data_IF_139532190490
#
_entry.id   IF_139532190490
#
_cell.length_a   1.000
_cell.length_b   1.000
_cell.length_c   1.000
_cell.angle_alpha   90.00
_cell.angle_beta   90.00
_cell.angle_gamma   90.00
#
_symmetry.space_group_name_H-M   'P 1'
#
loop_
_entity.id
_entity.type
_entity.pdbx_description
1 polymer ?
#
# COMPACT_ATOMS: atom_id res chain seq x y z
N UNK A 1 -44.73 37.87 -34.48
CA UNK A 1 -45.91 37.20 -33.92
C UNK A 1 -46.61 36.25 -35.04
N UNK A 2 -45.72 34.70 -35.05
CA UNK A 2 -46.75 34.04 -35.88
C UNK A 2 -46.41 32.35 -34.89
N UNK A 3 -47.67 32.25 -34.48
CA UNK A 3 -47.80 31.56 -33.46
C UNK A 3 -48.95 30.12 -33.89
N UNK A 4 -48.59 28.74 -33.98
CA UNK A 4 -49.75 27.63 -33.80
C UNK A 4 -50.07 27.99 -35.30
N UNK A 5 -49.76 26.53 -35.96
CA UNK A 5 -50.37 25.57 -36.81
C UNK A 5 -49.93 24.49 -37.54
N UNK A 6 -49.32 23.28 -35.93
CA UNK A 6 -48.99 22.24 -36.23
C UNK A 6 -49.45 21.27 -35.18
N UNK A 7 -50.89 21.51 -34.17
CA UNK A 7 -51.15 20.60 -33.99
C UNK A 7 -52.57 20.21 -34.61
N UNK A 8 -52.62 19.30 -35.56
CA UNK A 8 -54.00 18.45 -35.77
C UNK A 8 -53.11 17.57 -36.54
N UNK A 9 -52.67 16.33 -36.39
CA UNK A 9 -52.96 15.00 -37.10
C UNK A 9 -52.25 13.89 -36.30
N UNK A 10 -51.97 13.90 -34.90
CA UNK A 10 -52.10 12.49 -34.42
C UNK A 10 -53.20 12.16 -32.91
N UNK A 11 -53.99 12.25 -33.49
CA UNK A 11 -55.44 12.20 -32.80
C UNK A 11 -56.13 10.90 -33.03
N UNK A 12 -55.79 9.69 -32.41
CA UNK A 12 -56.46 8.07 -32.66
C UNK A 12 -55.51 7.61 -33.84
N UNK A 13 -54.78 7.09 -33.03
CA UNK A 13 -54.19 5.59 -33.24
C UNK A 13 -54.17 4.54 -32.02
N UNK A 14 -55.12 3.86 -31.97
CA UNK A 14 -55.02 2.61 -30.59
C UNK A 14 -53.61 1.59 -30.84
N UNK A 15 -52.93 2.20 -30.32
CA UNK A 15 -51.39 1.59 -30.84
C UNK A 15 -51.48 -0.39 -29.70
N UNK A 16 -51.77 -1.04 -30.79
CA UNK A 16 -51.88 -2.29 -30.53
C UNK A 16 -50.08 -2.81 -29.90
N UNK A 17 -49.82 -3.59 -28.69
CA UNK A 17 -48.55 -3.60 -27.96
C UNK A 17 -47.95 -5.30 -28.37
N UNK A 18 -48.81 -5.92 -29.61
CA UNK A 18 -48.87 -6.94 -30.54
C UNK A 18 -47.90 -6.95 -31.74
N UNK A 19 -47.97 -5.35 -32.06
CA UNK A 19 -47.73 -5.05 -33.34
C UNK A 19 -46.34 -5.57 -33.91
N UNK A 20 -45.51 -6.29 -34.77
CA UNK A 20 -44.35 -7.08 -35.18
C UNK A 20 -43.61 -5.92 -35.12
N UNK A 21 -43.94 -4.79 -35.69
CA UNK A 21 -42.90 -3.31 -36.15
C UNK A 21 -42.10 -3.00 -34.54
N UNK A 22 -43.25 -2.77 -34.20
CA UNK A 22 -42.49 -2.38 -32.27
C UNK A 22 -41.89 -4.06 -31.63
N UNK A 23 -41.86 -4.73 -32.15
CA UNK A 23 -40.76 -5.88 -31.63
C UNK A 23 -39.73 -5.51 -32.24
N UNK A 24 -39.95 -6.38 -34.15
CA UNK A 24 -38.18 -5.54 -34.84
C UNK A 24 -37.55 -4.54 -34.47
N UNK A 25 -38.55 -3.49 -33.90
CA UNK A 25 -37.46 -1.96 -33.41
C UNK A 25 -36.85 -2.25 -32.13
N UNK A 26 -37.39 -3.11 -31.00
CA UNK A 26 -37.34 -3.91 -29.64
C UNK A 26 -35.61 -4.49 -29.96
N UNK A 27 -36.04 -5.41 -30.96
CA UNK A 27 -34.65 -6.28 -31.74
C UNK A 27 -33.32 -5.85 -32.41
N UNK A 28 -33.53 -4.47 -32.60
CA UNK A 28 -32.45 -3.74 -33.71
C UNK A 28 -31.45 -2.87 -32.62
N UNK A 29 -31.69 -2.70 -31.27
CA UNK A 29 -30.68 -1.91 -30.23
C UNK A 29 -30.31 -2.72 -29.85
N UNK A 30 -29.03 -2.54 -30.34
CA UNK A 30 -27.69 -3.20 -29.47
C UNK A 30 -27.65 -3.22 -27.94
N UNK A 31 -27.66 -4.13 -27.28
CA UNK A 31 -27.00 -4.33 -26.15
C UNK A 31 -26.06 -4.75 -26.71
N UNK A 32 -25.21 -4.43 -26.10
CA UNK A 32 -23.21 -4.88 -25.96
C UNK A 32 -22.68 -5.89 -25.42
N UNK A 33 -22.25 -6.54 -26.34
CA UNK A 33 -22.41 -8.30 -26.55
C UNK A 33 -21.76 -8.55 -24.91
N UNK A 34 -20.96 -8.07 -24.05
CA UNK A 34 -20.31 -7.90 -23.01
C UNK A 34 -21.15 -7.02 -21.71
N UNK A 35 -22.33 -7.11 -21.82
CA UNK A 35 -23.02 -6.62 -20.73
C UNK A 35 -24.17 -7.16 -20.23
N UNK A 36 -23.45 -8.67 -18.88
CA UNK A 36 -24.35 -9.16 -18.45
C UNK A 36 -24.78 -8.67 -17.27
N UNK A 37 -25.92 -8.49 -17.07
CA UNK A 37 -26.84 -8.27 -15.86
C UNK A 37 -27.26 -9.25 -15.37
N UNK A 38 -26.21 -9.22 -14.10
CA UNK A 38 -26.38 -10.08 -12.94
C UNK A 38 -27.81 -9.58 -11.82
N UNK A 39 -28.79 -9.82 -12.43
CA UNK A 39 -30.14 -10.71 -11.04
C UNK A 39 -29.46 -11.26 -9.94
N UNK A 40 -28.10 -11.27 -8.91
CA UNK A 40 -27.68 -12.17 -7.49
C UNK A 40 -28.27 -11.39 -6.66
N UNK A 41 -29.23 -12.06 -6.06
CA UNK A 41 -29.82 -11.80 -4.53
C UNK A 41 -28.49 -11.84 -3.08
N UNK A 42 -28.00 -10.79 -2.96
CA UNK A 42 -26.19 -10.86 -1.88
C UNK A 42 -27.23 -10.14 -1.16
N UNK A 43 -27.69 -10.76 0.32
CA UNK A 43 -28.40 -10.22 1.55
C UNK A 43 -27.62 -8.64 2.35
N UNK A 44 -25.75 -8.94 1.87
CA UNK A 44 -25.11 -7.81 2.24
C UNK A 44 -25.57 -6.17 2.13
N UNK A 45 -26.02 -5.83 1.28
CA UNK A 45 -26.95 -4.77 0.41
C UNK A 45 -28.36 -4.26 1.12
N UNK A 46 -28.80 -4.99 2.41
CA UNK A 46 -29.65 -4.59 3.04
C UNK A 46 -30.15 -3.41 3.55
N UNK A 47 -28.88 -2.95 3.66
CA UNK A 47 -28.40 -1.49 4.49
C UNK A 47 -28.87 -0.36 3.89
N UNK A 48 -28.66 -0.16 2.86
CA UNK A 48 -28.66 0.88 2.05
C UNK A 48 -29.80 0.87 0.97
N UNK A 49 -31.19 -0.22 1.28
CA UNK A 49 -32.83 0.12 1.02
C UNK A 49 -33.54 1.74 1.77
N UNK A 50 -32.69 3.32 1.02
CA UNK A 50 -34.61 3.87 1.48
C UNK A 50 -35.20 2.77 0.19
N UNK A 51 -36.42 3.41 0.40
CA UNK A 51 -37.74 2.70 -0.78
C UNK A 51 -37.61 2.83 -2.09
N UNK A 52 -37.38 2.08 -2.71
CA UNK A 52 -37.29 1.75 -4.33
C UNK A 52 -38.59 2.83 -4.51
N UNK A 53 -38.80 4.23 -5.04
CA UNK A 53 -39.57 4.71 -5.22
C UNK A 53 -39.98 5.14 -6.66
N UNK A 54 -40.80 4.21 -7.59
CA UNK A 54 -40.38 4.30 -8.61
C UNK A 54 -40.98 5.39 -9.47
N UNK A 55 -39.91 6.58 -9.43
CA UNK A 55 -40.50 7.69 -10.16
C UNK A 55 -40.30 7.47 -11.62
N UNK A 56 -39.52 6.99 -11.98
CA UNK A 56 -39.17 6.84 -13.38
C UNK A 56 -40.29 6.04 -14.83
N UNK A 57 -41.09 6.54 -15.35
CA UNK A 57 -42.03 6.12 -16.01
C UNK A 57 -41.00 6.01 -17.33
N UNK A 58 -40.51 4.55 -17.42
CA UNK A 58 -40.04 4.50 -18.76
C UNK A 58 -40.61 4.54 -20.29
N UNK A 59 -41.51 4.55 -19.94
CA UNK A 59 -42.71 4.66 -21.51
C UNK A 59 -41.97 6.19 -21.78
N UNK A 60 -42.52 6.91 -20.78
CA UNK A 60 -42.41 8.38 -21.50
C UNK A 60 -40.70 9.15 -21.66
N UNK A 61 -39.32 8.38 -21.45
CA UNK A 61 -38.35 8.50 -21.45
C UNK A 61 -37.51 8.18 -22.30
N UNK A 62 -37.90 7.37 -23.36
CA UNK A 62 -37.49 6.25 -24.35
C UNK A 62 -37.67 7.11 -25.33
N UNK A 63 -38.86 7.99 -26.17
CA UNK A 63 -39.26 8.45 -26.96
C UNK A 63 -38.39 9.67 -27.22
N UNK A 64 -37.58 9.82 -26.49
CA UNK A 64 -36.65 11.26 -27.07
C UNK A 64 -34.91 10.53 -27.69
N UNK A 65 -34.91 10.96 -28.62
CA UNK A 65 -33.45 10.48 -29.53
C UNK A 65 -32.40 11.26 -28.53
N UNK A 66 -32.20 10.04 -28.36
CA UNK A 66 -30.35 10.15 -27.21
C UNK A 66 -29.61 10.75 -28.49
N UNK A 67 -28.78 11.95 -28.39
CA UNK A 67 -27.63 12.74 -28.46
C UNK A 67 -26.81 11.79 -28.69
N UNK A 68 -26.09 11.30 -30.10
CA UNK A 68 -25.28 10.39 -30.60
C UNK A 68 -23.56 11.62 -30.17
N UNK A 69 -23.49 11.48 -28.63
CA UNK A 69 -22.43 12.46 -28.49
C UNK A 69 -21.66 11.03 -26.85
N UNK A 70 -20.50 10.54 -27.90
CA UNK A 70 -20.01 9.38 -27.28
C UNK A 70 -19.47 9.48 -26.20
N UNK A 71 -19.31 9.86 -25.17
CA UNK A 71 -18.75 9.76 -23.86
C UNK A 71 -19.02 10.26 -22.02
N UNK A 72 -20.49 10.58 -22.54
CA UNK A 72 -21.20 11.45 -21.31
C UNK A 72 -22.61 11.38 -21.32
N UNK A 73 -23.68 10.66 -22.00
CA UNK A 73 -24.98 10.14 -21.60
C UNK A 73 -25.35 9.77 -20.23
N UNK A 74 -24.49 10.69 -19.16
CA UNK A 74 -25.26 9.83 -17.94
C UNK A 74 -26.48 10.13 -17.89
N UNK A 75 -27.49 9.17 -17.96
CA UNK A 75 -28.90 9.76 -17.50
C UNK A 75 -28.99 10.23 -16.14
N UNK A 76 -29.25 11.16 -15.76
CA UNK A 76 -29.21 12.06 -14.63
C UNK A 76 -29.33 11.21 -13.52
N UNK A 77 -28.81 11.01 -12.76
CA UNK A 77 -29.33 10.32 -11.25
C UNK A 77 -28.69 8.32 -12.01
N UNK A 78 -28.60 7.93 -13.04
CA UNK A 78 -27.73 6.67 -13.18
C UNK A 78 -26.32 6.16 -13.19
N UNK A 79 -25.87 6.44 -11.55
CA UNK A 79 -24.25 5.76 -11.29
C UNK A 79 -23.81 4.69 -12.07
N UNK A 80 -23.23 4.97 -13.14
CA UNK A 80 -22.22 3.52 -13.71
C UNK A 80 -21.43 3.20 -13.19
N UNK A 81 -21.81 2.65 -11.92
CA UNK A 81 -20.28 2.04 -11.38
C UNK A 81 -19.91 0.72 -11.87
N UNK A 82 -18.42 1.33 -12.52
CA UNK A 82 -17.83 0.23 -12.69
C UNK A 82 -17.35 -0.86 -11.89
N UNK A 83 -17.65 -1.92 -11.95
CA UNK A 83 -16.80 -3.01 -11.12
C UNK A 83 -15.57 -2.95 -10.97
N UNK A 84 -14.68 -1.85 -10.91
CA UNK A 84 -13.37 -1.94 -10.62
C UNK A 84 -13.13 -2.29 -9.03
N UNK A 85 -12.30 -3.57 -9.54
CA UNK A 85 -12.29 -4.37 -8.16
C UNK A 85 -11.41 -3.73 -7.25
N UNK A 86 -12.00 -3.16 -6.21
CA UNK A 86 -11.54 -2.03 -5.05
C UNK A 86 -10.44 -2.83 -4.69
N UNK A 87 -9.13 -2.82 -5.05
CA UNK A 87 -7.68 -3.07 -4.00
C UNK A 87 -8.00 -2.43 -2.81
N UNK A 88 -8.63 -3.13 -1.57
CA UNK A 88 -9.02 -2.76 -0.58
C UNK A 88 -7.43 -3.05 -0.11
N UNK A 89 -6.65 -1.87 0.00
CA UNK A 89 -5.39 -1.87 0.35
C UNK A 89 -5.30 -1.78 1.98
N UNK A 90 -5.00 -2.80 2.17
CA UNK A 90 -5.21 -3.19 3.53
C UNK A 90 -3.87 -3.07 4.52
N UNK A 91 -2.99 -2.58 3.89
CA UNK A 91 -1.63 -1.51 3.79
C UNK A 91 -1.40 -0.45 4.37
N UNK A 92 -0.88 0.15 5.14
CA UNK A 92 -1.32 1.65 5.25
C UNK A 92 -0.37 2.64 4.73
N UNK A 93 -0.87 3.85 4.25
CA UNK A 93 0.02 4.05 3.47
C UNK A 93 1.31 5.10 3.89
N UNK A 94 1.41 4.88 5.76
CA UNK A 94 2.76 5.88 5.88
C UNK A 94 3.85 4.60 5.87
N UNK A 95 3.51 3.47 6.09
CA UNK A 95 4.08 2.05 5.59
C UNK A 95 5.14 2.51 4.86
N UNK A 96 4.89 2.61 3.19
CA UNK A 96 5.24 3.01 2.01
C UNK A 96 6.35 4.69 1.76
N UNK A 97 5.43 5.40 2.78
CA UNK A 97 6.92 6.55 3.26
C UNK A 97 8.04 6.29 4.42
N UNK A 98 7.72 5.39 5.11
CA UNK A 98 9.14 4.99 5.86
C UNK A 98 9.57 3.90 4.57
N UNK A 99 9.51 2.96 3.93
CA UNK A 99 10.25 2.58 3.17
C UNK A 99 10.84 3.32 2.17
N UNK A 100 10.42 4.48 1.28
CA UNK A 100 10.87 5.31 0.65
C UNK A 100 11.83 5.93 1.26
N UNK A 101 11.88 6.64 2.86
CA UNK A 101 12.84 6.86 3.35
C UNK A 101 14.15 5.93 3.93
N UNK A 102 13.94 4.67 4.11
CA UNK A 102 14.68 3.71 3.97
C UNK A 102 15.57 3.66 2.92
N UNK A 103 15.24 3.58 1.56
CA UNK A 103 15.50 3.23 0.19
C UNK A 103 16.24 4.77 0.82
N UNK A 104 16.36 6.01 0.42
CA UNK A 104 16.49 7.22 0.31
C UNK A 104 18.05 6.89 0.99
N UNK A 105 17.99 6.72 2.11
CA UNK A 105 18.80 6.81 2.87
C UNK A 105 19.89 5.61 2.80
N UNK A 106 19.75 4.54 2.11
CA UNK A 106 20.52 3.51 2.10
C UNK A 106 20.90 4.13 0.38
N UNK A 107 20.73 4.82 -0.37
CA UNK A 107 20.98 5.23 -1.81
C UNK A 107 22.06 6.15 -1.15
N UNK A 108 21.91 6.63 -0.17
CA UNK A 108 22.89 7.64 -0.40
C UNK A 108 24.35 7.56 0.57
N UNK A 109 23.84 6.45 1.17
CA UNK A 109 24.97 5.41 1.58
C UNK A 109 25.77 4.87 0.55
N UNK A 110 25.26 4.51 -0.03
CA UNK A 110 25.45 3.90 -1.52
C UNK A 110 26.31 4.52 -2.27
N UNK A 111 26.23 5.51 -2.90
CA UNK A 111 26.28 6.73 -3.54
C UNK A 111 28.13 7.29 -2.68
N UNK A 112 27.87 7.49 -1.50
CA UNK A 112 28.89 8.56 -1.03
C UNK A 112 30.18 7.12 -0.30
N UNK A 113 29.36 5.95 0.05
CA UNK A 113 30.30 4.79 0.77
C UNK A 113 30.14 3.99 0.26
N UNK A 114 30.51 3.35 -0.90
CA UNK A 114 30.04 2.73 -1.32
C UNK A 114 30.93 1.43 -1.14
N UNK A 115 32.21 1.76 -1.46
CA UNK A 115 33.62 0.90 -0.84
C UNK A 115 33.36 0.50 0.70
N UNK A 116 32.79 1.06 1.40
CA UNK A 116 32.40 0.98 3.24
C UNK A 116 31.62 -0.05 3.08
N UNK A 117 30.65 -0.27 2.29
CA UNK A 117 29.62 -1.34 2.11
C UNK A 117 30.13 -2.29 1.87
N UNK A 118 30.63 -2.49 0.98
CA UNK A 118 31.16 -3.85 0.30
C UNK A 118 32.47 -4.80 1.13
N UNK A 119 33.19 -3.63 2.12
CA UNK A 119 34.13 -4.15 3.40
C UNK A 119 33.23 -4.38 4.40
N UNK A 120 31.99 -4.03 5.04
CA UNK A 120 31.30 -4.54 6.11
C UNK A 120 30.94 -5.63 5.74
N UNK A 121 30.23 -5.91 4.14
CA UNK A 121 29.69 -7.16 3.69
C UNK A 121 31.11 -8.61 3.63
N UNK A 122 32.26 -7.99 3.28
CA UNK A 122 33.08 -9.05 3.26
C UNK A 122 33.58 -9.28 4.96
N UNK A 123 33.81 -8.67 5.91
CA UNK A 123 33.80 -8.58 7.50
C UNK A 123 33.00 -9.33 8.08
N UNK A 124 31.66 -9.63 7.59
CA UNK A 124 30.73 -10.68 8.14
C UNK A 124 31.68 -12.00 8.03
N UNK A 125 32.40 -12.48 7.03
CA UNK A 125 32.28 -13.49 5.99
C UNK A 125 34.16 -13.71 6.64
N UNK A 126 34.66 -12.91 6.07
CA UNK A 126 35.87 -12.77 6.77
C UNK A 126 36.66 -12.07 7.75
N UNK A 127 37.28 -12.77 8.71
CA UNK A 127 37.76 -12.41 9.83
C UNK A 127 38.83 -11.34 9.98
N UNK A 128 40.54 -11.28 8.74
CA UNK A 128 40.97 -10.37 8.35
C UNK A 128 40.10 -9.13 8.24
N UNK A 129 39.42 -9.23 7.48
CA UNK A 129 39.09 -7.45 6.68
C UNK A 129 37.96 -7.27 8.29
N UNK A 130 37.64 -7.96 8.70
CA UNK A 130 37.30 -7.13 10.64
C UNK A 130 37.84 -6.82 11.14
N UNK A 131 38.69 -7.59 11.28
CA UNK A 131 40.16 -6.73 12.68
C UNK A 131 40.66 -5.73 11.94
N UNK A 132 40.84 -5.66 10.21
CA UNK A 132 41.25 -4.14 9.39
C UNK A 132 40.58 -3.08 9.94
N UNK A 133 38.69 -3.33 9.62
CA UNK A 133 38.06 -2.19 9.60
C UNK A 133 38.07 -2.04 11.56
N UNK A 134 38.25 -2.55 12.20
CA UNK A 134 37.86 -3.08 13.77
C UNK A 134 39.34 -1.75 13.85
N UNK A 135 40.66 -1.80 13.37
CA UNK A 135 41.84 -1.35 13.62
C UNK A 135 41.80 0.39 13.15
N UNK A 136 41.46 0.47 11.69
CA UNK A 136 41.51 1.43 11.13
C UNK A 136 40.36 2.49 11.32
N UNK A 137 39.22 2.51 12.20
CA UNK A 137 38.45 3.40 12.84
C UNK A 137 38.50 5.33 12.51
N UNK A 138 38.69 5.31 11.16
CA UNK A 138 38.58 6.51 10.42
C UNK A 138 37.55 7.71 10.54
N UNK A 139 37.56 8.34 11.10
CA UNK A 139 36.31 9.39 11.37
C UNK A 139 35.50 9.41 10.55
N UNK A 140 35.73 9.14 9.16
CA UNK A 140 34.86 9.18 8.08
C UNK A 140 33.93 8.07 7.84
N UNK A 141 34.40 7.50 8.69
CA UNK A 141 33.26 5.82 8.79
C UNK A 141 32.12 5.67 9.83
N UNK A 142 32.30 7.24 10.66
CA UNK A 142 31.36 7.05 11.49
C UNK A 142 30.55 7.77 11.02
N UNK A 143 29.91 9.03 10.16
CA UNK A 143 29.03 8.97 9.33
C UNK A 143 28.16 8.08 8.64
N UNK A 144 29.23 6.99 8.01
CA UNK A 144 28.23 6.21 7.43
C UNK A 144 27.87 5.00 8.04
N UNK A 145 28.56 4.58 9.31
CA UNK A 145 28.06 3.83 10.00
C UNK A 145 26.24 4.27 10.99
N UNK A 146 26.90 5.31 11.13
CA UNK A 146 25.17 6.18 11.71
C UNK A 146 24.16 5.77 11.00
N UNK A 147 24.47 5.99 10.00
CA UNK A 147 23.13 6.13 8.67
C UNK A 147 22.23 4.29 8.59
N UNK A 148 23.63 3.64 8.90
CA UNK A 148 23.44 2.14 7.91
C UNK A 148 22.53 1.87 9.64
N UNK A 149 23.04 2.20 10.86
CA UNK A 149 22.78 2.39 12.02
C UNK A 149 21.30 2.54 11.93
N UNK A 150 21.08 3.95 11.45
CA UNK A 150 19.35 4.19 11.34
C UNK A 150 18.90 3.12 10.46
N UNK A 151 19.14 3.10 9.33
CA UNK A 151 18.61 2.32 8.19
C UNK A 151 17.94 0.57 9.11
N UNK A 152 18.76 -0.33 10.07
CA UNK A 152 18.94 -1.49 10.53
C UNK A 152 17.47 -0.60 11.32
N UNK A 153 17.66 0.16 12.30
CA UNK A 153 16.22 -0.37 13.66
C UNK A 153 15.21 0.22 12.50
N UNK A 154 15.11 1.25 11.47
CA UNK A 154 13.89 1.92 10.92
C UNK A 154 13.22 0.33 10.08
N UNK A 155 14.18 -0.36 9.37
CA UNK A 155 13.88 -1.30 9.00
C UNK A 155 13.35 -2.92 9.90
N UNK A 156 14.04 -2.79 10.90
CA UNK A 156 13.42 -3.62 11.59
C UNK A 156 12.48 -3.79 12.58
N UNK A 157 12.55 -2.53 13.12
CA UNK A 157 10.99 -2.05 13.39
C UNK A 157 10.10 -2.04 12.72
N UNK A 158 10.12 -1.86 11.45
CA UNK A 158 9.16 -1.65 10.30
C UNK A 158 8.50 -3.51 10.02
N UNK A 159 9.98 -4.42 10.24
CA UNK A 159 9.28 -6.11 9.69
C UNK A 159 8.68 -6.36 11.06
N UNK A 160 9.22 -5.54 11.85
CA UNK A 160 8.33 -5.89 13.28
C UNK A 160 6.74 -5.92 13.47
N UNK A 161 6.74 -4.68 13.06
CA UNK A 161 5.33 -4.00 12.75
C UNK A 161 4.44 -5.43 10.99
N UNK A 162 5.12 -5.67 10.55
CA UNK A 162 5.05 -6.27 9.70
C UNK A 162 4.12 -7.96 10.17
N UNK A 163 5.42 -8.50 11.08
CA UNK A 163 4.98 -9.40 11.66
C UNK A 163 3.87 -9.03 12.41
N UNK A 164 3.83 -8.57 13.23
CA UNK A 164 2.78 -8.27 13.94
C UNK A 164 1.27 -7.92 13.37
N UNK A 165 1.13 -7.22 12.76
CA UNK A 165 0.01 -7.33 11.67
C UNK A 165 -0.52 -8.58 11.02
N UNK A 166 0.54 -9.66 10.45
CA UNK A 166 0.28 -10.92 9.66
C UNK A 166 -0.29 -11.91 10.76
N UNK A 167 -0.14 -11.70 11.96
CA UNK A 167 -0.54 -12.14 12.90
C UNK A 167 -1.78 -11.96 13.68
N UNK A 168 -2.40 -10.99 13.67
CA UNK A 168 -3.41 -9.89 13.71
C UNK A 168 -3.31 -9.83 15.49
N UNK A 169 -2.04 -9.47 15.71
CA UNK A 169 -1.79 -9.06 16.88
C UNK A 169 -2.23 -7.71 17.53
N UNK A 170 -3.28 -7.49 18.41
CA UNK A 170 -3.58 -6.06 18.49
C UNK A 170 -3.31 -5.74 19.98
N UNK A 171 -2.48 -4.66 20.02
CA UNK A 171 -2.30 -4.05 21.14
C UNK A 171 -3.19 -2.73 21.73
N UNK A 172 -4.37 -3.44 21.65
CA UNK A 172 -5.48 -2.34 21.76
C UNK A 172 -5.20 -1.07 20.91
N UNK A 173 -4.13 -0.88 20.46
CA UNK A 173 -3.82 0.72 19.80
C UNK A 173 -4.98 0.95 18.55
N UNK A 174 -5.65 1.93 18.02
CA UNK A 174 -6.40 2.16 16.66
C UNK A 174 -5.69 2.33 15.57
N UNK A 175 -4.42 2.78 16.05
CA UNK A 175 -3.42 3.83 14.80
C UNK A 175 -1.90 3.12 14.91
N UNK A 176 -2.11 2.77 13.44
CA UNK A 176 -1.25 1.41 13.45
C UNK A 176 -0.14 2.04 13.17
N UNK A 177 -0.19 3.76 13.07
CA UNK A 177 1.27 4.20 13.10
C UNK A 177 2.21 4.38 14.50
N UNK A 178 1.14 4.34 15.55
CA UNK A 178 2.06 4.60 16.60
C UNK A 178 2.70 3.20 17.30
N UNK A 179 1.98 1.75 16.82
CA UNK A 179 2.36 0.40 17.04
C UNK A 179 3.54 0.29 16.47
N UNK A 180 3.84 1.02 14.96
CA UNK A 180 5.14 1.08 14.64
C UNK A 180 5.92 2.14 15.05
N UNK A 181 5.54 3.29 16.01
CA UNK A 181 6.57 3.57 17.07
C UNK A 181 7.07 2.64 18.22
N UNK A 182 6.25 2.15 18.52
CA UNK A 182 6.25 1.88 20.07
C UNK A 182 7.31 0.69 19.19
N UNK A 183 7.16 0.17 18.36
CA UNK A 183 8.20 -0.91 17.86
C UNK A 183 9.80 -0.76 17.47
N UNK A 184 9.77 0.77 17.16
CA UNK A 184 10.92 1.21 17.20
C UNK A 184 11.68 1.59 18.14
N UNK A 185 10.87 2.09 19.01
CA UNK A 185 10.95 2.12 20.82
C UNK A 185 12.02 1.18 21.20
N UNK A 186 11.06 -0.23 20.97
CA UNK A 186 11.46 -1.20 21.47
C UNK A 186 12.89 -1.60 20.50
N UNK A 187 12.89 -2.01 19.55
CA UNK A 187 14.11 -2.05 18.71
C UNK A 187 15.44 -1.16 19.28
N UNK A 188 15.15 0.28 19.43
CA UNK A 188 16.44 0.50 19.53
C UNK A 188 16.32 0.61 21.42
N UNK A 189 15.51 0.26 21.92
CA UNK A 189 16.32 0.48 23.29
C UNK A 189 16.48 -0.98 23.90
N UNK A 190 16.14 -2.00 23.27
CA UNK A 190 16.35 -3.15 23.24
C UNK A 190 17.95 -3.09 23.00
N UNK A 191 18.49 -2.95 22.08
CA UNK A 191 20.01 -2.23 21.42
C UNK A 191 20.86 -1.82 22.43
N UNK A 192 20.39 -0.71 22.73
CA UNK A 192 21.12 0.29 24.03
C UNK A 192 21.24 -0.37 25.49
N UNK A 193 20.26 -1.08 25.80
CA UNK A 193 20.11 -2.00 27.01
C UNK A 193 21.17 -2.97 26.45
N UNK A 194 21.32 -3.75 25.74
CA UNK A 194 22.27 -4.83 25.60
C UNK A 194 23.74 -3.93 25.31
N UNK A 195 23.99 -2.95 24.69
CA UNK A 195 25.41 -2.45 24.51
C UNK A 195 25.63 -1.99 26.17
N UNK A 196 25.04 -1.14 26.80
CA UNK A 196 25.32 -1.15 28.09
C UNK A 196 25.65 -2.22 28.89
N UNK A 197 24.38 -3.17 29.28
CA UNK A 197 25.29 -4.80 29.95
C UNK A 197 26.12 -5.64 29.15
N UNK A 198 26.14 -5.44 28.13
CA UNK A 198 28.12 -5.80 28.18
C UNK A 198 28.79 -5.02 28.02
N UNK A 199 28.72 -3.99 27.92
CA UNK A 199 29.80 -2.69 28.40
C UNK A 199 30.16 -2.58 30.63
N UNK A 200 29.45 -3.10 30.97
CA UNK A 200 29.00 -3.52 31.94
C UNK A 200 30.18 -4.45 32.85
N UNK A 201 29.76 -5.45 32.10
CA UNK A 201 30.47 -6.79 32.08
C UNK A 201 32.06 -6.67 31.64
N UNK A 202 32.13 -6.40 30.68
CA UNK A 202 33.85 -5.88 30.12
C UNK A 202 34.32 -4.70 30.95
N UNK A 203 33.88 -4.11 31.71
CA UNK A 203 34.25 -3.65 33.04
C UNK A 203 34.78 -4.61 34.32
N UNK A 204 34.16 -4.96 34.44
CA UNK A 204 33.89 -6.20 35.40
C UNK A 204 34.82 -7.44 35.25
N UNK A 205 34.95 -7.69 34.11
CA UNK A 205 35.86 -8.66 33.86
C UNK A 205 37.25 -8.50 33.74
N UNK A 206 37.75 -6.58 33.16
CA UNK A 206 38.90 -6.36 32.96
C UNK A 206 39.21 -6.63 31.59
N UNK A 207 38.67 -7.56 30.76
CA UNK A 207 38.63 -7.86 29.45
C UNK A 207 37.95 -7.06 28.30
N UNK A 208 37.77 -5.47 28.68
CA UNK A 208 37.55 -4.37 27.82
C UNK A 208 37.69 -4.59 26.55
N UNK A 209 38.56 -5.01 25.72
CA UNK A 209 39.31 -5.26 24.63
C UNK A 209 38.87 -6.27 23.93
N UNK A 210 38.30 -7.36 24.19
CA UNK A 210 37.37 -8.20 23.59
C UNK A 210 35.91 -7.85 23.67
N UNK A 211 35.44 -7.51 24.52
CA UNK A 211 33.91 -6.96 24.73
C UNK A 211 33.61 -6.04 23.52
N UNK A 212 34.84 -4.79 23.36
CA UNK A 212 34.70 -4.43 22.21
C UNK A 212 34.80 -4.88 20.74
N UNK A 213 36.03 -5.83 20.58
CA UNK A 213 35.61 -6.60 19.14
C UNK A 213 34.37 -6.78 18.95
N UNK A 214 33.99 -7.77 20.06
CA UNK A 214 32.43 -8.54 20.23
C UNK A 214 31.57 -7.89 19.90
N UNK A 215 31.61 -6.56 21.08
CA UNK A 215 30.62 -5.00 20.00
C UNK A 215 30.20 -5.12 18.61
N UNK A 216 31.59 -4.61 18.14
CA UNK A 216 32.06 -3.90 17.32
C UNK A 216 31.32 -4.88 15.89
N UNK A 217 31.38 -6.36 16.16
CA UNK A 217 31.30 -7.47 15.60
C UNK A 217 29.61 -7.33 15.07
N UNK A 218 28.90 -7.56 16.51
CA UNK A 218 27.17 -7.94 16.26
C UNK A 218 27.10 -6.25 15.78
N UNK A 219 27.36 -5.16 16.01
CA UNK A 219 27.22 -4.16 15.15
C UNK A 219 27.13 -4.05 14.08
N UNK A 220 28.14 -4.26 13.32
CA UNK A 220 28.75 -4.70 11.71
C UNK A 220 27.68 -5.82 11.11
N UNK A 221 27.60 -6.93 11.86
CA UNK A 221 25.82 -7.58 11.45
C UNK A 221 24.77 -7.39 11.40
N UNK A 222 24.21 -6.32 12.30
CA UNK A 222 22.88 -5.32 12.58
C UNK A 222 23.59 -4.93 11.08
N UNK A 223 24.07 -4.18 10.79
CA UNK A 223 23.67 -3.03 9.53
C UNK A 223 23.76 -4.06 8.52
N UNK A 224 24.53 -5.35 8.36
CA UNK A 224 24.61 -6.19 7.13
C UNK A 224 22.71 -6.44 7.11
N UNK A 225 22.51 -7.20 8.43
CA UNK A 225 21.46 -7.30 8.42
C UNK A 225 20.18 -6.51 8.28
N UNK A 226 20.15 -5.30 8.44
CA UNK A 226 19.31 -4.42 7.94
C UNK A 226 19.45 -3.81 6.26
N UNK A 227 20.31 -3.98 6.09
CA UNK A 227 20.66 -4.23 4.40
C UNK A 227 19.84 -5.29 3.50
N UNK A 228 20.14 -6.41 4.30
CA UNK A 228 19.39 -7.52 3.67
C UNK A 228 18.05 -7.70 4.32
N UNK A 229 17.19 -7.10 5.07
CA UNK A 229 15.67 -6.94 5.48
C UNK A 229 15.32 -6.00 4.77
N UNK A 230 16.20 -4.92 4.21
CA UNK A 230 15.63 -4.06 3.32
C UNK A 230 14.47 -4.39 2.29
N UNK A 231 15.20 -5.35 1.42
CA UNK A 231 14.06 -5.98 0.05
C UNK A 231 13.05 -7.29 0.83
N UNK A 232 13.82 -7.41 2.26
CA UNK A 232 12.47 -8.33 2.42
C UNK A 232 11.64 -7.81 2.53
N UNK A 233 11.71 -6.85 3.43
CA UNK A 233 10.42 -5.97 3.60
C UNK A 233 9.36 -4.95 3.25
N UNK A 234 10.18 -5.22 2.21
CA UNK A 234 9.53 -4.29 0.86
C UNK A 234 8.41 -5.12 -0.24
N UNK A 235 9.20 -6.40 -0.34
CA UNK A 235 8.20 -7.29 -1.01
C UNK A 235 6.82 -7.95 -0.12
N UNK A 236 7.38 -7.98 1.35
CA UNK A 236 6.05 -8.28 2.43
C UNK A 236 5.07 -7.13 2.57
N UNK A 237 5.38 -5.88 1.89
CA UNK A 237 4.54 -4.61 1.76
C UNK A 237 3.74 -4.78 0.48
N UNK A 238 4.34 -5.23 -0.14
CA UNK A 238 3.64 -5.39 -1.49
C UNK A 238 2.91 -6.56 -2.41
N UNK A 239 3.10 -7.33 -1.42
CA UNK A 239 2.23 -9.02 -1.50
C UNK A 239 0.86 -8.57 -1.11
N UNK A 240 -0.06 -9.25 -1.74
CA UNK A 240 -1.53 -9.06 -1.55
C UNK A 240 -1.84 -10.08 -0.31
#
# INVERSE_FOLDING_TARGET
MESNHFQTQLASKNVNLLDSALLDSLNANYIAPDSVIYFSYRPEYSQFRKEYDNFYNYQKHLLQPLPYDSLYTVLKKVEVVFPGKKLTRTNPDWLVGVLVLAFFLFATVRLIFNKYLSQIAQATINYSTFTRIFRERYFNFFHASFRLDVIFNLVMALFGYQFLNTYKINFGIANSFYVYLICLGIVIGFFIVKKVLYGLVGIMTESKREVREYLFSITIFNRVLGLFLLPVTAVIAFVP
#
